data_IF_035013474723
#
_entry.id   IF_035013474723
#
_cell.length_a   1.000
_cell.length_b   1.000
_cell.length_c   1.000
_cell.angle_alpha   90.00
_cell.angle_beta   90.00
_cell.angle_gamma   90.00
#
_symmetry.space_group_name_H-M   'P 1'
#
loop_
_entity.id
_entity.type
_entity.pdbx_description
1 polymer ?
#
# COMPACT_ATOMS: atom_id res chain seq x y z
N UNK A 1 -58.13 5.96 43.26
CA UNK A 1 -56.77 5.80 43.65
C UNK A 1 -55.90 7.03 42.29
N UNK A 2 -55.77 8.49 42.61
CA UNK A 2 -54.93 8.82 41.12
C UNK A 2 -53.61 8.61 41.62
N UNK A 3 -52.92 8.67 40.17
CA UNK A 3 -51.71 8.47 39.74
C UNK A 3 -51.27 9.24 39.78
N UNK A 4 -49.25 9.09 40.73
CA UNK A 4 -49.17 10.42 41.00
C UNK A 4 -48.50 10.72 39.26
N UNK A 5 -48.33 12.09 39.04
CA UNK A 5 -47.92 12.96 37.92
C UNK A 5 -46.48 13.47 38.51
N UNK A 6 -45.44 12.34 37.96
CA UNK A 6 -44.08 12.76 37.90
C UNK A 6 -44.04 13.43 36.73
N UNK A 7 -43.37 14.62 37.61
CA UNK A 7 -42.86 16.04 36.76
C UNK A 7 -41.34 15.72 36.66
N UNK A 8 -40.63 14.88 35.14
CA UNK A 8 -39.55 14.82 35.11
C UNK A 8 -38.62 16.25 34.31
N UNK A 9 -38.12 17.48 34.99
CA UNK A 9 -37.68 18.54 34.60
C UNK A 9 -36.09 18.30 34.26
N UNK A 10 -36.15 17.85 32.57
CA UNK A 10 -35.01 17.85 32.36
C UNK A 10 -34.20 19.14 32.20
N UNK A 11 -33.28 19.77 32.53
CA UNK A 11 -32.50 20.84 32.88
C UNK A 11 -31.77 20.63 30.98
N UNK A 12 -31.87 22.00 30.65
CA UNK A 12 -31.02 21.99 29.26
C UNK A 12 -29.62 22.30 29.22
N UNK A 13 -28.58 21.88 30.67
CA UNK A 13 -27.62 21.63 30.37
C UNK A 13 -27.29 20.08 30.89
N UNK A 14 -27.85 19.07 31.03
CA UNK A 14 -28.11 17.96 30.95
C UNK A 14 -28.31 17.42 29.53
N UNK A 15 -29.38 17.97 29.09
CA UNK A 15 -29.12 17.58 26.78
C UNK A 15 -28.27 18.17 26.74
N UNK A 16 -27.64 19.27 26.84
CA UNK A 16 -26.27 19.91 25.96
C UNK A 16 -25.31 18.81 26.22
N UNK A 17 -25.25 18.35 27.67
CA UNK A 17 -23.79 17.84 28.11
C UNK A 17 -24.03 16.25 27.27
N UNK A 18 -25.23 15.64 27.42
CA UNK A 18 -25.65 14.47 27.06
C UNK A 18 -25.55 14.45 25.12
N UNK A 19 -25.66 15.67 24.72
CA UNK A 19 -25.65 15.53 23.31
C UNK A 19 -24.04 15.67 23.04
N UNK A 20 -23.29 16.50 23.60
CA UNK A 20 -21.90 16.72 23.18
C UNK A 20 -20.99 15.27 23.61
N UNK A 21 -21.14 14.43 24.57
CA UNK A 21 -21.45 12.94 24.43
C UNK A 21 -21.24 11.92 23.31
N UNK A 22 -22.54 12.03 23.01
CA UNK A 22 -22.64 11.31 21.86
C UNK A 22 -22.44 11.93 20.16
N UNK A 23 -22.17 12.80 20.52
CA UNK A 23 -21.27 13.62 19.38
C UNK A 23 -20.09 13.19 18.94
N UNK A 24 -19.29 13.60 20.12
CA UNK A 24 -17.93 13.03 20.19
C UNK A 24 -17.81 11.73 19.88
N UNK A 25 -18.57 10.67 20.59
CA UNK A 25 -18.52 9.49 20.60
C UNK A 25 -18.97 9.01 18.79
N UNK A 26 -19.73 9.53 18.28
CA UNK A 26 -19.60 9.43 16.95
C UNK A 26 -18.87 10.18 15.90
N UNK A 27 -18.70 10.88 16.17
CA UNK A 27 -16.86 11.64 15.64
C UNK A 27 -15.92 10.70 15.42
N UNK A 28 -15.72 10.20 16.75
CA UNK A 28 -14.56 9.23 16.89
C UNK A 28 -14.69 7.79 15.73
N UNK A 29 -15.56 7.02 16.02
CA UNK A 29 -16.38 6.16 15.32
C UNK A 29 -16.54 6.46 13.63
N UNK A 30 -16.45 7.42 13.39
CA UNK A 30 -16.57 7.98 12.07
C UNK A 30 -14.89 7.99 11.44
N UNK A 31 -14.16 8.51 12.41
CA UNK A 31 -12.87 8.62 12.40
C UNK A 31 -11.83 7.29 12.40
N UNK A 32 -12.64 6.44 13.22
CA UNK A 32 -11.90 5.24 13.06
C UNK A 32 -12.15 4.61 11.88
N UNK A 33 -13.49 4.37 11.38
CA UNK A 33 -13.96 3.74 9.89
C UNK A 33 -13.39 4.42 8.74
N UNK A 34 -12.86 5.71 8.63
CA UNK A 34 -12.32 6.26 7.84
C UNK A 34 -10.91 5.91 7.93
N UNK A 35 -10.31 5.62 8.78
CA UNK A 35 -8.70 5.01 8.68
C UNK A 35 -8.49 3.60 8.53
N UNK A 36 -10.40 2.67 8.79
CA UNK A 36 -10.08 1.24 8.98
C UNK A 36 -10.02 1.00 7.18
N UNK A 37 -11.14 2.19 6.36
CA UNK A 37 -11.74 1.80 4.77
C UNK A 37 -10.53 2.28 3.92
N UNK A 38 -9.54 2.87 4.65
CA UNK A 38 -8.30 3.34 3.53
C UNK A 38 -8.11 1.71 2.93
N UNK A 39 -7.50 1.95 1.47
CA UNK A 39 -6.30 1.24 0.84
C UNK A 39 -5.18 1.17 1.70
N UNK A 40 -4.46 0.14 1.64
CA UNK A 40 -3.34 -0.15 2.32
C UNK A 40 -2.66 -1.40 1.64
N UNK A 41 -1.78 -0.78 0.74
CA UNK A 41 -0.91 -1.51 -0.05
C UNK A 41 0.46 -1.80 0.44
N UNK A 42 0.74 -2.91 0.65
CA UNK A 42 2.28 -3.24 1.01
C UNK A 42 2.64 -3.65 -0.16
N UNK A 43 4.06 -3.79 -0.60
CA UNK A 43 5.14 -4.49 -1.48
C UNK A 43 6.18 -4.34 -0.77
N UNK A 44 6.40 -5.86 -1.36
CA UNK A 44 7.45 -6.62 -0.35
C UNK A 44 8.48 -7.15 -1.44
N UNK A 45 9.80 -7.61 -1.51
CA UNK A 45 10.30 -8.11 -2.37
C UNK A 45 11.27 -9.51 -2.03
N UNK A 46 11.62 -10.36 -2.66
CA UNK A 46 12.18 -11.43 -2.19
C UNK A 46 13.17 -12.34 -3.39
N UNK A 47 14.48 -12.20 -3.38
CA UNK A 47 15.57 -11.92 -3.84
C UNK A 47 16.04 -13.82 -3.32
N UNK A 48 16.35 -14.36 -4.80
CA UNK A 48 16.98 -15.89 -4.64
C UNK A 48 16.51 -17.06 -4.29
N UNK A 49 14.93 -16.68 -4.62
CA UNK A 49 14.37 -17.78 -4.65
C UNK A 49 14.22 -18.70 -6.03
N UNK A 50 14.22 -19.61 -5.38
CA UNK A 50 14.46 -21.12 -6.42
C UNK A 50 12.86 -21.81 -6.33
N UNK A 51 12.47 -22.11 -7.34
CA UNK A 51 11.40 -22.72 -7.78
C UNK A 51 11.63 -24.17 -8.09
N UNK A 52 10.53 -25.15 -7.86
CA UNK A 52 10.52 -26.69 -7.80
C UNK A 52 9.52 -26.66 -8.62
N UNK A 53 9.16 -27.55 -10.05
CA UNK A 53 7.96 -27.52 -10.68
C UNK A 53 7.16 -26.33 -11.65
N UNK A 54 7.83 -25.54 -11.41
CA UNK A 54 7.02 -24.67 -13.08
C UNK A 54 7.37 -24.35 -14.18
N UNK A 55 6.66 -25.16 -15.14
CA UNK A 55 6.87 -25.32 -16.50
C UNK A 55 7.90 -23.95 -17.01
N UNK A 56 7.72 -22.67 -16.94
CA UNK A 56 8.00 -21.69 -17.13
C UNK A 56 9.38 -21.40 -17.26
N UNK A 57 9.99 -21.88 -15.83
CA UNK A 57 11.31 -20.92 -15.29
C UNK A 57 12.13 -22.61 -15.10
N UNK A 58 13.64 -22.60 -15.43
CA UNK A 58 14.76 -23.68 -15.51
C UNK A 58 14.57 -24.29 -14.01
N UNK A 59 14.43 -25.65 -14.41
CA UNK A 59 15.16 -26.48 -12.97
C UNK A 59 15.97 -25.41 -11.85
N UNK A 60 15.73 -25.15 -10.77
CA UNK A 60 17.35 -24.34 -10.17
C UNK A 60 17.74 -22.82 -10.40
N UNK A 61 16.94 -22.22 -11.32
CA UNK A 61 16.51 -20.82 -11.78
C UNK A 61 16.61 -19.89 -10.42
N UNK A 62 17.38 -18.99 -10.44
CA UNK A 62 16.80 -17.72 -9.06
C UNK A 62 16.15 -16.93 -9.83
N UNK A 63 15.39 -16.65 -8.80
CA UNK A 63 13.86 -15.67 -9.49
C UNK A 63 14.08 -14.44 -8.17
N UNK A 64 13.71 -13.23 -8.43
CA UNK A 64 13.05 -12.45 -7.61
C UNK A 64 11.89 -12.40 -7.45
N UNK A 65 11.03 -12.40 -6.31
CA UNK A 65 9.41 -12.29 -6.52
C UNK A 65 9.30 -10.96 -5.47
N UNK A 66 8.52 -10.00 -6.37
CA UNK A 66 7.51 -8.79 -5.86
C UNK A 66 6.04 -9.19 -5.77
N UNK A 67 5.93 -9.40 -4.25
CA UNK A 67 4.35 -9.60 -3.76
C UNK A 67 3.65 -7.76 -3.42
N UNK A 68 2.64 -7.55 -4.28
CA UNK A 68 2.06 -6.32 -4.09
C UNK A 68 0.32 -7.13 -3.14
N UNK A 69 0.17 -6.42 -1.93
CA UNK A 69 -0.93 -7.60 -1.12
C UNK A 69 -1.55 -5.90 -0.50
N UNK A 70 -3.04 -6.16 -0.72
CA UNK A 70 -3.73 -4.82 -0.56
C UNK A 70 -4.06 -5.40 1.44
N UNK A 71 -3.69 -4.94 2.23
CA UNK A 71 -4.06 -5.49 3.49
C UNK A 71 -5.26 -3.76 4.26
N UNK A 72 -5.85 -3.96 3.40
CA UNK A 72 -6.76 -2.49 3.52
C UNK A 72 -8.12 -2.55 3.36
N UNK A 73 -9.26 -2.69 3.44
CA UNK A 73 -10.24 -2.87 3.06
C UNK A 73 -10.96 -2.24 1.47
N UNK A 74 -10.15 -1.11 0.94
CA UNK A 74 -10.89 -0.41 0.10
C UNK A 74 -10.24 -1.44 -0.96
N UNK A 75 -10.78 -2.15 -2.47
CA UNK A 75 -10.27 -2.36 -3.12
C UNK A 75 -9.42 -1.39 -4.63
N UNK A 76 -8.22 -2.10 -4.64
CA UNK A 76 -6.98 -0.96 -5.30
C UNK A 76 -6.91 -1.61 -6.75
N UNK A 77 -7.52 -1.26 -7.62
CA UNK A 77 -6.33 -1.45 -9.07
C UNK A 77 -4.86 -1.12 -9.37
N UNK A 78 -4.57 -2.18 -9.28
CA UNK A 78 -2.63 -2.12 -9.74
C UNK A 78 -2.64 -2.57 -11.02
N UNK A 79 -1.94 -1.04 -12.04
CA UNK A 79 -1.66 -1.21 -13.45
C UNK A 79 -0.42 -1.77 -13.36
N UNK A 80 0.76 -0.96 -12.28
CA UNK A 80 1.91 -1.73 -12.33
C UNK A 80 2.97 -2.11 -11.86
N UNK A 81 3.98 -2.94 -11.76
CA UNK A 81 4.38 -2.74 -10.87
C UNK A 81 5.92 -2.93 -11.10
N UNK A 82 6.92 -2.42 -10.24
CA UNK A 82 8.75 -2.27 -10.85
C UNK A 82 9.27 -1.61 -9.81
N UNK A 83 10.66 -1.40 -10.07
CA UNK A 83 11.50 -0.37 -9.44
C UNK A 83 12.12 0.29 -9.60
N UNK A 84 13.01 0.63 -8.96
CA UNK A 84 14.23 2.09 -9.56
C UNK A 84 15.59 0.96 -9.12
N UNK A 85 16.30 1.03 -9.48
CA UNK A 85 17.78 0.47 -10.03
C UNK A 85 18.34 1.85 -9.47
N UNK A 86 19.83 1.50 -8.88
CA UNK A 86 21.15 2.55 -8.57
C UNK A 86 21.83 2.44 -9.87
N UNK A 87 22.09 3.97 -10.49
CA UNK A 87 23.28 4.55 -11.11
C UNK A 87 23.58 4.18 -12.62
N UNK A 88 23.13 4.78 -13.71
CA UNK A 88 21.86 5.82 -13.84
C UNK A 88 20.20 5.21 -13.37
N UNK A 89 19.68 6.21 -12.30
CA UNK A 89 18.68 6.03 -12.48
C UNK A 89 17.47 5.57 -12.79
N UNK A 90 17.47 4.35 -13.27
CA UNK A 90 16.34 3.92 -14.51
C UNK A 90 15.09 2.70 -13.79
N UNK A 91 13.59 3.60 -13.50
CA UNK A 91 12.83 2.91 -13.24
C UNK A 91 12.54 2.07 -14.20
N UNK A 92 12.30 1.02 -14.20
CA UNK A 92 11.92 -0.48 -14.73
C UNK A 92 10.77 -0.72 -14.33
N UNK A 93 10.12 -1.61 -15.36
CA UNK A 93 8.56 -2.57 -14.98
C UNK A 93 8.85 -3.93 -15.14
N UNK A 94 8.24 -4.77 -14.46
CA UNK A 94 8.01 -5.80 -14.89
C UNK A 94 6.75 -7.02 -15.45
N UNK A 95 7.02 -7.02 -16.33
CA UNK A 95 5.85 -7.26 -17.72
C UNK A 95 5.46 -9.10 -17.47
N UNK A 96 6.00 -9.62 -16.53
CA UNK A 96 5.62 -10.87 -15.79
C UNK A 96 4.56 -10.79 -14.50
N UNK A 97 3.36 -10.70 -14.48
CA UNK A 97 2.72 -10.73 -13.11
C UNK A 97 1.60 -11.60 -13.09
N UNK A 98 1.26 -12.36 -12.03
CA UNK A 98 0.62 -12.97 -11.36
C UNK A 98 -0.95 -12.62 -10.35
N UNK A 99 -1.83 -12.76 -10.88
CA UNK A 99 -2.84 -12.28 -11.66
C UNK A 99 -1.53 -11.41 -13.18
N UNK A 100 -2.29 -11.03 -14.28
CA UNK A 100 -2.03 -10.34 -15.17
C UNK A 100 -2.71 -8.39 -15.00
N UNK A 101 -2.09 -8.08 -15.21
CA UNK A 101 -1.89 -6.63 -14.88
C UNK A 101 -2.74 -5.98 -16.12
N UNK A 102 -3.73 -4.81 -16.00
CA UNK A 102 -4.28 -4.50 -14.70
C UNK A 102 -5.16 -4.96 -13.73
N UNK A 103 -4.87 -5.51 -12.40
CA UNK A 103 -5.55 -6.29 -11.58
C UNK A 103 -6.31 -5.56 -10.20
N UNK A 104 -7.30 -5.75 -9.74
CA UNK A 104 -8.06 -4.86 -8.85
C UNK A 104 -7.67 -6.28 -7.51
N UNK A 105 -7.03 -5.53 -6.71
CA UNK A 105 -6.51 -5.89 -5.30
C UNK A 105 -7.58 -5.86 -4.04
N UNK A 106 -9.05 -6.87 -4.27
CA UNK A 106 -9.30 -6.67 -2.99
C UNK A 106 -9.04 -6.96 -1.41
N UNK A 107 -9.71 -6.72 -0.50
CA UNK A 107 -8.75 -6.91 1.15
C UNK A 107 -8.43 -7.87 1.06
N UNK A 108 -7.43 -8.23 1.89
CA UNK A 108 -6.11 -9.76 1.74
C UNK A 108 -5.59 -10.51 0.50
N UNK A 109 -6.19 -9.98 -0.69
CA UNK A 109 -5.67 -10.44 -2.03
C UNK A 109 -3.99 -10.18 -2.30
N UNK A 110 -3.42 -10.83 -3.12
CA UNK A 110 -1.76 -9.96 -3.08
C UNK A 110 -1.75 -10.61 -4.96
N UNK A 111 -0.89 -10.05 -5.57
CA UNK A 111 -0.44 -9.82 -6.87
C UNK A 111 0.98 -10.50 -6.41
N UNK A 112 1.42 -11.33 -7.78
CA UNK A 112 2.99 -11.85 -7.50
C UNK A 112 3.87 -11.10 -9.03
N UNK A 113 4.73 -10.51 -8.96
CA UNK A 113 5.32 -10.10 -9.95
C UNK A 113 6.78 -11.42 -10.06
N UNK A 114 7.08 -11.79 -11.16
CA UNK A 114 8.80 -12.89 -10.76
C UNK A 114 9.29 -12.43 -11.97
N UNK A 115 10.57 -12.19 -11.91
CA UNK A 115 11.80 -11.95 -12.93
C UNK A 115 12.84 -12.31 -12.21
N UNK A 116 13.34 -13.07 -13.54
CA UNK A 116 14.68 -14.42 -13.86
C UNK A 116 15.91 -13.20 -13.41
N UNK A 117 16.68 -13.95 -12.01
CA UNK A 117 18.00 -13.40 -11.37
C UNK A 117 19.45 -13.07 -12.27
N UNK A 118 19.14 -13.81 -13.86
CA UNK A 118 19.81 -14.12 -14.21
C UNK A 118 20.13 -13.18 -15.37
N UNK A 119 18.76 -12.11 -15.84
CA UNK A 119 18.68 -11.07 -16.43
C UNK A 119 19.16 -9.80 -15.73
N UNK A 120 19.36 -9.78 -14.41
CA UNK A 120 18.76 -8.62 -13.55
C UNK A 120 19.44 -8.76 -12.32
N UNK A 121 20.63 -7.78 -11.90
CA UNK A 121 21.00 -7.75 -10.41
C UNK A 121 20.00 -6.37 -9.79
N UNK A 122 19.17 -7.84 -9.03
CA UNK A 122 18.71 -6.87 -7.86
C UNK A 122 19.45 -6.23 -7.00
N UNK A 123 20.58 -6.77 -6.27
CA UNK A 123 21.44 -6.30 -5.36
C UNK A 123 21.19 -5.09 -5.65
N UNK A 124 21.23 -4.24 -7.08
CA UNK A 124 21.35 -2.58 -7.49
C UNK A 124 20.02 -2.15 -7.55
N UNK A 125 18.89 -2.98 -6.80
CA UNK A 125 17.74 -2.41 -6.35
C UNK A 125 17.51 -1.03 -5.26
N UNK A 126 17.09 -0.33 -5.70
CA UNK A 126 16.92 0.71 -4.60
C UNK A 126 15.20 0.33 -4.02
N UNK A 127 14.79 0.11 -4.43
CA UNK A 127 13.56 -0.18 -4.18
C UNK A 127 12.42 -0.22 -5.10
N UNK A 128 11.32 -1.21 -4.40
CA UNK A 128 10.21 -1.76 -5.29
C UNK A 128 8.65 -0.62 -5.58
N UNK A 129 8.04 -0.83 -6.65
CA UNK A 129 6.93 0.38 -6.06
C UNK A 129 5.80 -0.60 -7.26
N UNK A 130 4.70 -0.25 -6.63
CA UNK A 130 3.43 -0.66 -7.61
C UNK A 130 2.81 0.67 -7.57
N UNK A 131 2.36 1.01 -8.84
CA UNK A 131 1.08 2.01 -9.04
C UNK A 131 -0.05 1.72 -9.01
N UNK A 132 -0.94 2.43 -8.56
CA UNK A 132 -2.62 2.40 -9.18
C UNK A 132 -3.08 2.85 -10.01
N UNK A 133 -4.54 2.59 -10.85
CA UNK A 133 -4.65 3.42 -12.01
C UNK A 133 -5.14 4.86 -11.88
N UNK A 134 -4.91 5.28 -10.87
CA UNK A 134 -4.87 6.85 -10.45
C UNK A 134 -3.66 7.68 -9.80
N UNK A 135 -2.71 6.78 -10.23
CA UNK A 135 -1.13 7.44 -10.09
C UNK A 135 -0.47 7.59 -9.04
N UNK A 136 -1.18 6.82 -7.98
CA UNK A 136 -0.66 6.91 -6.45
C UNK A 136 0.70 5.72 -6.65
N UNK A 137 1.56 5.82 -5.93
CA UNK A 137 2.96 5.05 -6.15
C UNK A 137 2.87 4.09 -4.46
N UNK A 138 2.94 3.19 -4.10
CA UNK A 138 3.40 1.96 -3.14
C UNK A 138 4.38 1.47 -3.20
N UNK A 139 5.64 1.95 -2.16
CA UNK A 139 7.09 2.06 -2.07
C UNK A 139 6.81 0.56 -1.21
N UNK A 140 8.34 -0.49 -1.31
CA UNK A 140 8.35 -1.18 -0.40
C UNK A 140 9.61 -0.67 0.90
N UNK A 141 8.98 -1.39 2.21
CA UNK A 141 9.57 -0.31 3.41
C UNK A 141 11.42 -0.92 3.16
N UNK A 142 11.66 -2.07 2.51
CA UNK A 142 13.07 -2.28 2.57
C UNK A 142 13.70 -1.50 1.45
N UNK A 143 13.47 -0.34 1.32
CA UNK A 143 14.29 0.10 0.18
C UNK A 143 15.55 1.50 1.29
N UNK A 144 16.38 1.35 1.25
CA UNK A 144 17.89 1.61 1.93
C UNK A 144 16.95 4.06 2.23
N UNK A 145 16.37 3.38 3.12
CA UNK A 145 15.70 5.00 3.72
C UNK A 145 16.89 6.04 2.70
N UNK A 146 18.21 5.76 3.63
CA UNK A 146 19.07 7.24 2.86
C UNK A 146 19.30 7.15 1.51
N UNK A 147 19.38 5.77 0.54
CA UNK A 147 19.00 6.12 -0.82
C UNK A 147 17.76 6.85 -1.25
N UNK A 148 16.75 6.58 -0.69
CA UNK A 148 15.41 7.32 -0.90
C UNK A 148 15.62 8.69 -1.24
N UNK A 149 16.43 8.85 0.23
CA UNK A 149 16.68 10.37 0.70
C UNK A 149 17.45 10.98 -0.46
N UNK A 150 18.94 10.49 -0.54
CA UNK A 150 19.51 11.41 -1.33
C UNK A 150 19.07 11.32 -3.24
N UNK A 151 18.21 10.40 -3.26
CA UNK A 151 17.56 10.24 -4.84
C UNK A 151 16.71 11.29 -4.55
N UNK A 152 15.84 11.79 -3.87
CA UNK A 152 14.64 13.09 -4.44
C UNK A 152 15.54 14.56 -3.71
N UNK A 153 16.92 14.45 -3.89
CA UNK A 153 17.41 15.51 -3.44
C UNK A 153 18.29 16.03 -4.26
N UNK A 154 18.24 15.04 -5.39
CA UNK A 154 19.00 15.14 -6.40
C UNK A 154 18.39 15.38 -7.78
N UNK A 155 16.54 14.67 -7.61
CA UNK A 155 15.68 15.03 -8.73
C UNK A 155 15.01 16.40 -8.30
N UNK A 156 15.02 16.83 -7.42
CA UNK A 156 15.15 18.61 -6.79
C UNK A 156 16.48 19.47 -7.20
N UNK A 157 17.46 18.77 -7.58
CA UNK A 157 18.50 20.03 -7.60
C UNK A 157 18.12 19.91 -9.61
N UNK A 158 17.91 18.67 -10.32
CA UNK A 158 17.41 19.07 -11.75
C UNK A 158 16.67 19.22 -11.72
N UNK A 159 15.74 19.82 -11.30
CA UNK A 159 14.36 20.41 -11.60
C UNK A 159 14.31 22.01 -11.68
N UNK A 160 15.41 22.61 -10.90
CA UNK A 160 15.79 23.93 -10.56
C UNK A 160 16.61 24.23 -11.51
N UNK A 161 17.13 23.41 -12.10
CA UNK A 161 17.90 23.80 -13.25
C UNK A 161 17.88 24.00 -14.58
N UNK A 162 16.52 23.46 -15.02
CA UNK A 162 15.38 23.68 -15.73
C UNK A 162 14.66 24.76 -15.82
#
# INVERSE_FOLDING_TARGET
MPWPNFHITISGSVVAAYAAILSTITGAAQLWNYNRDRARIKVSAQNDMVFFGDFHYKPGQKLCIVTVANHGRRPVTITTVGGCREIPLHPFVVVECRPNLPHELTEGKSLIAVMPSDEFDFSKVLWWSASDGVGNQYHSKGGNWYARRKHWRAVKKHEKKG
#
